data_IF_695665614640
#
_entry.id   IF_695665614640
#
_cell.length_a   1.000
_cell.length_b   1.000
_cell.length_c   1.000
_cell.angle_alpha   90.00
_cell.angle_beta   90.00
_cell.angle_gamma   90.00
#
_symmetry.space_group_name_H-M   'P 1'
#
loop_
_entity.id
_entity.type
_entity.pdbx_description
1 polymer ?
#
# COMPACT_ATOMS: atom_id res chain seq x y z
N UNK A 1 16.46 9.53 35.39
CA UNK A 1 15.19 9.14 34.73
C UNK A 1 14.16 8.42 35.18
N UNK A 2 13.02 9.36 34.99
CA UNK A 2 11.92 8.70 36.21
C UNK A 2 11.54 7.53 35.89
N UNK A 3 10.79 6.81 36.74
CA UNK A 3 10.31 5.64 36.33
C UNK A 3 9.29 5.39 35.89
N UNK A 4 8.38 6.63 35.27
CA UNK A 4 7.50 6.40 33.75
C UNK A 4 8.66 6.43 32.48
N UNK A 5 9.84 6.68 32.75
CA UNK A 5 10.68 6.70 31.05
C UNK A 5 11.02 5.36 31.45
N UNK A 6 11.32 4.63 32.29
CA UNK A 6 12.14 2.99 32.22
C UNK A 6 10.52 2.07 31.78
N UNK A 7 9.13 2.76 32.13
CA UNK A 7 8.15 2.12 32.12
C UNK A 7 7.94 1.93 30.57
N UNK A 8 7.84 3.11 30.07
CA UNK A 8 7.67 3.32 28.71
C UNK A 8 8.57 2.54 27.56
N UNK A 9 10.00 2.99 28.13
CA UNK A 9 11.21 1.81 26.83
C UNK A 9 10.91 0.72 27.43
N UNK A 10 10.12 -0.07 28.54
CA UNK A 10 10.18 -1.36 28.44
C UNK A 10 9.07 -2.05 28.06
N UNK A 11 7.90 -1.33 28.25
CA UNK A 11 6.42 -1.32 27.32
C UNK A 11 6.74 -1.25 25.42
N UNK A 12 8.16 -0.18 25.15
CA UNK A 12 8.22 -0.11 23.58
C UNK A 12 8.82 -1.93 23.06
N UNK A 13 10.19 -2.04 24.25
CA UNK A 13 11.31 -3.40 24.05
C UNK A 13 9.89 -4.80 24.09
N UNK A 14 8.93 -4.55 24.93
CA UNK A 14 7.62 -5.52 24.96
C UNK A 14 7.23 -5.89 23.63
N UNK A 15 6.55 -4.63 23.50
CA UNK A 15 5.78 -4.74 21.67
C UNK A 15 6.46 -5.49 20.50
N UNK A 16 8.26 -4.66 20.49
CA UNK A 16 8.81 -5.53 19.60
C UNK A 16 9.32 -7.16 19.97
N UNK A 17 9.22 -7.51 20.59
CA UNK A 17 9.98 -8.98 21.37
C UNK A 17 8.47 -9.97 21.36
N UNK A 18 7.69 -9.83 20.90
CA UNK A 18 6.42 -10.68 21.37
C UNK A 18 5.41 -11.19 20.32
N UNK A 19 5.44 -10.71 19.17
CA UNK A 19 4.05 -10.92 18.18
C UNK A 19 4.86 -11.75 16.82
N UNK A 20 5.30 -12.93 16.65
CA UNK A 20 5.25 -13.48 15.65
C UNK A 20 3.75 -13.57 14.76
N UNK A 21 3.32 -12.95 14.34
CA UNK A 21 1.91 -12.75 13.41
C UNK A 21 2.37 -12.05 11.91
N UNK A 22 1.59 -12.93 11.27
CA UNK A 22 1.11 -13.22 9.85
C UNK A 22 0.70 -12.12 9.02
N UNK A 23 2.25 -12.25 7.82
CA UNK A 23 2.12 -10.98 6.87
C UNK A 23 1.67 -11.04 5.24
N UNK A 24 1.66 -9.89 4.96
CA UNK A 24 1.67 -9.94 3.31
C UNK A 24 0.29 -8.60 3.60
N UNK A 25 0.50 -7.46 2.86
CA UNK A 25 -0.90 -6.37 2.75
C UNK A 25 -1.11 -5.92 1.20
N UNK A 26 -2.26 -6.81 0.64
CA UNK A 26 -2.70 -5.94 -0.73
C UNK A 26 -3.38 -4.36 -0.88
N UNK A 27 -2.62 -3.43 0.21
CA UNK A 27 -2.92 -2.04 0.37
C UNK A 27 -2.62 -1.50 -0.52
N UNK A 28 -2.90 -0.50 -1.68
CA UNK A 28 -2.08 -0.29 -2.61
C UNK A 28 -2.20 1.68 -1.74
N UNK A 29 -2.62 1.75 -0.77
CA UNK A 29 -2.71 3.00 0.03
C UNK A 29 -1.33 3.45 0.87
N UNK A 30 -1.71 4.64 0.66
CA UNK A 30 -0.08 5.65 1.54
C UNK A 30 -0.34 5.16 3.16
N UNK A 31 0.71 4.15 3.46
CA UNK A 31 1.12 4.15 4.79
C UNK A 31 1.00 4.98 6.29
N UNK A 32 0.44 5.21 7.08
CA UNK A 32 0.28 6.84 7.76
C UNK A 32 0.85 6.10 8.97
N UNK A 33 1.18 7.38 9.70
CA UNK A 33 2.12 7.52 10.37
C UNK A 33 1.70 6.99 11.89
N UNK A 34 1.90 7.16 13.02
CA UNK A 34 1.48 5.99 14.38
C UNK A 34 0.10 6.98 14.63
N UNK A 35 -0.11 8.10 14.73
CA UNK A 35 -1.11 9.16 14.80
C UNK A 35 -2.23 9.33 14.44
N UNK A 36 -1.87 9.36 12.89
CA UNK A 36 -2.85 9.56 11.76
C UNK A 36 -3.40 7.96 11.67
N UNK A 37 -2.85 7.01 12.01
CA UNK A 37 -2.99 5.04 11.83
C UNK A 37 -4.14 5.07 13.31
N UNK A 38 -3.16 5.51 14.56
CA UNK A 38 -4.33 5.35 15.63
C UNK A 38 -5.85 6.11 15.46
N UNK A 39 -5.70 6.81 14.70
CA UNK A 39 -7.22 7.73 14.53
C UNK A 39 -8.08 7.26 13.52
N UNK A 40 -7.47 6.60 12.36
CA UNK A 40 -8.24 5.81 11.07
C UNK A 40 -7.41 5.71 9.93
N UNK A 41 -6.62 6.21 9.98
CA UNK A 41 -5.44 6.60 9.23
C UNK A 41 -5.46 7.47 7.74
N UNK A 42 -6.46 8.15 7.92
CA UNK A 42 -6.26 9.09 6.90
C UNK A 42 -6.15 10.50 7.40
N UNK A 43 -6.68 11.16 8.26
CA UNK A 43 -6.34 12.34 8.81
C UNK A 43 -5.95 13.65 7.96
N UNK A 44 -6.88 14.11 7.30
CA UNK A 44 -6.89 15.18 6.53
C UNK A 44 -6.99 16.73 6.82
N UNK A 45 -7.61 17.08 8.18
CA UNK A 45 -8.21 18.39 9.04
C UNK A 45 -6.93 18.37 10.15
N UNK A 46 -6.13 17.40 10.21
CA UNK A 46 -5.53 17.75 11.59
C UNK A 46 -3.96 17.70 11.32
N UNK A 47 -3.44 18.15 12.28
CA UNK A 47 -1.51 18.48 12.56
C UNK A 47 -0.96 16.66 12.71
N UNK A 48 -0.30 16.16 11.63
CA UNK A 48 0.76 14.93 12.26
C UNK A 48 1.76 14.81 11.43
N UNK A 49 2.62 15.52 11.52
CA UNK A 49 3.71 16.15 11.30
C UNK A 49 4.25 15.73 9.62
N UNK A 50 4.85 15.22 9.26
CA UNK A 50 5.57 14.62 8.39
C UNK A 50 4.68 13.42 7.21
N UNK A 51 3.49 12.93 8.18
CA UNK A 51 2.17 12.46 7.48
C UNK A 51 1.58 13.20 6.56
N UNK A 52 1.67 14.77 6.96
CA UNK A 52 0.73 15.79 6.22
C UNK A 52 1.13 15.79 5.02
N UNK A 53 2.55 15.58 4.23
CA UNK A 53 3.08 15.48 3.12
C UNK A 53 2.56 14.85 1.79
N UNK A 54 2.44 13.43 2.51
CA UNK A 54 1.45 12.96 1.39
C UNK A 54 -0.11 12.51 2.09
N UNK A 55 -0.47 13.20 2.63
CA UNK A 55 -1.89 13.58 3.42
C UNK A 55 -2.71 14.96 2.85
N UNK A 56 -2.36 15.67 3.45
CA UNK A 56 -3.13 16.79 3.48
C UNK A 56 -1.59 18.14 3.41
N UNK A 57 -0.77 18.35 2.80
CA UNK A 57 0.43 19.57 3.26
C UNK A 57 0.38 20.61 3.74
N UNK A 58 -1.24 21.33 3.72
CA UNK A 58 -1.86 22.11 4.03
C UNK A 58 -1.57 22.13 5.72
N UNK A 59 -1.76 21.13 6.34
CA UNK A 59 -1.71 20.85 7.94
C UNK A 59 -0.21 20.75 8.53
N UNK A 60 1.07 20.98 7.56
CA UNK A 60 2.38 20.98 7.80
C UNK A 60 2.70 22.28 8.31
N UNK A 61 1.80 23.23 8.50
CA UNK A 61 2.21 24.54 9.23
C UNK A 61 1.34 24.90 10.67
N UNK A 62 0.19 24.19 10.94
CA UNK A 62 -0.41 23.57 11.83
C UNK A 62 1.04 23.57 13.37
N UNK A 63 1.29 22.67 12.66
CA UNK A 63 2.91 22.60 13.96
C UNK A 63 3.44 23.93 14.54
N UNK A 64 3.64 24.56 13.78
CA UNK A 64 4.29 26.44 14.62
C UNK A 64 5.30 26.45 14.78
N UNK A 65 6.02 25.11 14.73
CA UNK A 65 7.64 25.18 14.85
C UNK A 65 8.39 23.97 14.09
N UNK A 66 9.59 24.37 13.57
CA UNK A 66 10.52 23.54 12.99
C UNK A 66 10.59 21.96 13.96
N UNK A 67 10.39 21.05 13.17
CA UNK A 67 11.01 19.73 13.55
C UNK A 67 12.19 18.90 12.97
N UNK A 68 12.15 18.23 13.57
CA UNK A 68 12.89 16.00 12.58
C UNK A 68 11.90 15.35 13.47
N UNK A 69 11.31 14.91 12.39
CA UNK A 69 10.67 13.31 12.90
C UNK A 69 11.25 11.94 12.15
N UNK A 70 10.95 10.99 12.51
CA UNK A 70 11.09 9.85 12.08
C UNK A 70 10.42 8.78 12.81
N UNK A 71 9.34 7.92 11.48
CA UNK A 71 8.87 7.01 11.67
C UNK A 71 9.29 5.01 11.40
N UNK A 72 8.91 4.53 12.23
CA UNK A 72 8.95 3.02 11.69
C UNK A 72 7.49 2.25 11.76
N UNK A 73 7.27 1.67 10.74
CA UNK A 73 5.92 0.84 10.55
C UNK A 73 6.52 -0.28 10.31
N UNK A 74 5.65 -1.88 10.51
CA UNK A 74 5.76 -2.92 10.24
C UNK A 74 4.37 -3.43 9.85
N UNK A 75 4.23 -3.71 8.47
CA UNK A 75 2.85 -4.09 8.06
C UNK A 75 3.34 -5.43 7.86
N UNK A 76 2.35 -6.26 8.82
CA UNK A 76 2.04 -7.59 8.79
C UNK A 76 0.60 -7.92 8.16
N UNK A 77 0.63 -8.92 7.62
CA UNK A 77 -0.88 -9.62 7.00
C UNK A 77 -0.96 -10.47 6.60
N UNK A 78 -2.29 -11.54 6.35
CA UNK A 78 -2.00 -12.54 5.57
C UNK A 78 -3.12 -12.72 4.94
N UNK A 79 -2.88 -13.23 3.42
CA UNK A 79 -4.32 -13.19 2.18
C UNK A 79 -4.55 -15.08 2.58
N UNK A 80 -5.88 -15.17 2.91
CA UNK A 80 -6.74 -16.43 2.53
C UNK A 80 -7.28 -16.85 1.23
N UNK A 81 -6.70 -17.75 0.59
CA UNK A 81 -7.46 -18.10 -0.86
C UNK A 81 -7.78 -19.38 -0.58
N UNK A 82 -9.22 -19.45 -0.70
CA UNK A 82 -9.87 -21.04 -0.85
C UNK A 82 -10.82 -21.30 -2.15
N UNK A 83 -9.73 -21.66 -3.04
CA UNK A 83 -10.14 -22.18 -4.37
C UNK A 83 -11.48 -23.55 -4.01
N UNK A 84 -12.05 -23.50 -5.53
CA UNK A 84 -13.12 -24.66 -5.78
C UNK A 84 -12.63 -25.87 -6.09
N UNK A 85 -11.35 -25.75 -6.80
CA UNK A 85 -10.44 -27.08 -7.18
C UNK A 85 -9.21 -27.00 -6.61
N UNK A 86 -8.40 -25.82 -5.95
CA UNK A 86 -7.43 -25.40 -5.48
C UNK A 86 -7.63 -26.07 -4.07
N UNK A 87 -8.27 -25.66 -3.52
CA UNK A 87 -8.43 -25.87 -1.93
C UNK A 87 -8.14 -24.80 -0.76
N UNK A 88 -7.63 -24.77 0.23
CA UNK A 88 -6.91 -23.46 0.95
C UNK A 88 -5.90 -23.30 0.82
N UNK A 89 -5.43 -22.19 0.72
CA UNK A 89 -4.08 -21.59 0.34
C UNK A 89 -3.59 -20.43 1.31
N UNK A 90 -2.85 -20.14 2.07
CA UNK A 90 -2.90 -19.11 2.69
C UNK A 90 -1.52 -18.16 2.09
N UNK A 91 -1.13 -17.42 1.93
CA UNK A 91 -0.02 -16.34 1.40
C UNK A 91 1.25 -17.11 2.46
N UNK A 92 2.20 -16.46 1.88
CA UNK A 92 3.27 -16.25 3.22
C UNK A 92 3.66 -14.96 3.76
N UNK A 93 3.87 -15.40 5.19
CA UNK A 93 4.49 -13.94 5.65
C UNK A 93 5.35 -13.12 5.59
N UNK A 94 5.79 -11.97 5.36
CA UNK A 94 6.74 -11.56 5.66
C UNK A 94 6.88 -10.16 6.06
N UNK A 95 7.59 -9.94 6.44
CA UNK A 95 7.66 -8.65 7.79
C UNK A 95 8.37 -7.39 6.64
N UNK A 96 7.27 -6.25 6.98
CA UNK A 96 7.83 -5.53 5.26
C UNK A 96 8.15 -3.85 6.65
N UNK A 97 8.94 -4.08 7.48
CA UNK A 97 9.78 -2.58 8.06
C UNK A 97 9.86 -1.60 6.96
N UNK A 98 8.99 -0.64 7.48
CA UNK A 98 9.11 0.92 7.01
C UNK A 98 9.41 1.78 7.57
N UNK A 99 10.64 2.57 6.99
CA UNK A 99 11.43 3.35 7.95
C UNK A 99 10.82 4.92 7.08
N UNK A 100 10.52 5.84 7.95
CA UNK A 100 9.99 7.30 7.11
C UNK A 100 11.05 8.33 8.22
N UNK A 101 11.31 9.37 7.29
CA UNK A 101 11.82 10.56 7.75
C UNK A 101 11.63 11.58 6.88
N UNK A 102 11.79 12.80 8.42
CA UNK A 102 11.65 14.35 7.55
C UNK A 102 11.92 14.81 8.33
N UNK A 103 12.30 16.56 7.86
CA UNK A 103 12.82 17.37 8.47
C UNK A 103 11.55 18.72 7.89
N UNK A 104 11.12 19.89 9.11
CA UNK A 104 10.51 20.79 8.69
C UNK A 104 11.49 22.18 9.31
N UNK A 105 11.04 23.38 8.83
CA UNK A 105 11.48 24.34 8.98
C UNK A 105 10.63 25.54 8.55
N UNK A 106 10.40 25.91 10.37
CA UNK A 106 9.46 27.26 10.14
C UNK A 106 10.34 28.39 9.91
N UNK A 107 10.44 29.27 8.71
CA UNK A 107 10.06 30.45 8.50
C UNK A 107 10.21 31.86 8.83
N UNK A 108 8.33 31.40 9.24
CA UNK A 108 7.99 32.52 9.71
C UNK A 108 6.60 31.69 10.69
N UNK A 109 5.94 31.86 11.57
CA UNK A 109 4.60 31.67 12.01
C UNK A 109 3.57 31.40 10.73
N UNK A 110 3.64 31.92 9.75
CA UNK A 110 3.15 31.84 8.61
C UNK A 110 3.59 31.71 7.51
N UNK A 111 4.63 30.84 7.21
CA UNK A 111 5.31 29.81 6.03
C UNK A 111 6.42 28.76 7.05
N UNK A 112 6.11 27.82 6.26
CA UNK A 112 6.93 26.16 6.66
C UNK A 112 7.37 25.61 5.62
N UNK A 113 8.16 24.82 5.32
CA UNK A 113 8.52 24.18 4.05
C UNK A 113 9.44 23.16 5.03
N UNK A 114 9.30 21.79 4.35
CA UNK A 114 9.53 20.45 4.84
C UNK A 114 10.33 19.50 3.67
N UNK A 115 11.40 18.44 3.99
CA UNK A 115 11.67 17.72 2.94
C UNK A 115 11.32 16.25 4.12
N UNK A 116 11.34 15.07 2.80
CA UNK A 116 11.00 13.90 3.46
C UNK A 116 11.17 12.62 2.91
N UNK A 117 11.36 11.76 2.91
CA UNK A 117 11.64 10.69 2.78
C UNK A 117 10.66 9.33 3.03
N UNK A 118 9.83 9.05 2.48
CA UNK A 118 8.83 8.23 2.72
C UNK A 118 8.41 6.86 2.45
N UNK A 119 8.36 5.01 2.31
CA UNK A 119 7.63 4.70 1.99
C UNK A 119 6.74 4.94 1.46
N UNK A 120 5.57 4.96 0.75
CA UNK A 120 4.44 5.36 0.44
C UNK A 120 3.39 4.29 -0.29
N UNK A 121 4.07 3.15 -0.45
CA UNK A 121 3.43 2.19 -0.37
C UNK A 121 4.28 1.23 -0.46
N UNK A 122 3.81 -0.13 0.30
CA UNK A 122 4.35 -1.20 0.39
C UNK A 122 4.01 -2.60 0.16
N UNK A 123 3.40 -2.87 -0.84
CA UNK A 123 2.51 -4.00 -1.80
C UNK A 123 2.99 -5.46 -1.83
N UNK A 124 3.07 -5.96 -0.91
CA UNK A 124 3.42 -7.13 -1.45
C UNK A 124 2.15 -8.87 -0.55
N UNK A 125 2.11 -9.73 -1.69
CA UNK A 125 1.78 -10.91 -1.77
C UNK A 125 2.48 -11.73 -2.78
N UNK A 126 2.69 -13.16 -1.34
CA UNK A 126 3.60 -14.27 -1.67
C UNK A 126 2.99 -15.54 -1.60
N UNK A 127 2.69 -16.02 -2.65
CA UNK A 127 1.68 -17.06 -2.29
C UNK A 127 2.65 -18.90 -1.73
N UNK A 128 2.23 -19.68 -1.06
CA UNK A 128 3.03 -21.06 -1.03
C UNK A 128 2.66 -21.79 -2.23
N UNK A 129 3.12 -21.80 -3.09
CA UNK A 129 3.14 -23.53 -4.61
C UNK A 129 1.91 -23.27 -4.51
N UNK A 130 0.96 -22.46 -5.70
CA UNK A 130 -0.25 -23.44 -6.52
C UNK A 130 -0.04 -24.14 -7.11
N UNK A 131 -0.40 -25.25 -6.71
CA UNK A 131 0.25 -26.67 -7.58
C UNK A 131 -1.07 -26.51 -8.69
N UNK A 132 -1.22 -26.43 -9.72
CA UNK A 132 -2.25 -26.25 -10.58
C UNK A 132 -2.44 -28.09 -10.92
N UNK A 133 -3.17 -28.41 -10.18
CA UNK A 133 -3.28 -29.78 -10.33
C UNK A 133 -3.81 -30.67 -11.95
N UNK A 134 -3.47 -31.14 -12.52
CA UNK A 134 -4.52 -31.82 -13.83
C UNK A 134 -5.23 -32.26 -13.07
N UNK A 135 -6.40 -33.18 -13.80
CA UNK A 135 -7.76 -33.64 -13.23
C UNK A 135 -6.96 -35.26 -13.29
N UNK A 136 -5.93 -35.23 -14.05
CA UNK A 136 -4.92 -37.14 -13.46
C UNK A 136 -4.02 -37.09 -12.39
N UNK A 137 -4.34 -37.93 -11.44
CA UNK A 137 -3.60 -37.91 -10.76
C UNK A 137 -2.28 -38.63 -10.73
N UNK A 138 -1.61 -39.05 -11.84
CA UNK A 138 -0.46 -39.84 -12.03
C UNK A 138 0.90 -38.62 -12.58
N UNK A 139 0.34 -37.09 -12.53
CA UNK A 139 1.82 -36.20 -12.92
C UNK A 139 2.01 -35.53 -11.73
N UNK A 140 3.64 -35.93 -11.36
CA UNK A 140 4.48 -34.76 -10.71
C UNK A 140 4.15 -33.35 -10.92
N UNK A 141 3.57 -32.42 -9.80
CA UNK A 141 3.56 -30.96 -9.92
C UNK A 141 4.72 -30.31 -9.23
N UNK A 142 5.21 -29.78 -10.54
CA UNK A 142 6.32 -28.72 -10.32
C UNK A 142 5.95 -27.57 -9.24
N UNK A 143 6.67 -27.38 -8.31
CA UNK A 143 6.93 -26.13 -7.12
C UNK A 143 7.00 -24.46 -8.13
N UNK A 144 6.02 -23.53 -8.11
CA UNK A 144 6.29 -22.30 -8.68
C UNK A 144 6.41 -21.84 -7.62
N UNK A 145 7.78 -20.59 -7.77
CA UNK A 145 7.09 -18.86 -7.13
C UNK A 145 5.56 -18.20 -7.33
N UNK A 146 5.22 -17.71 -6.56
CA UNK A 146 4.01 -16.61 -7.27
C UNK A 146 4.02 -15.43 -5.73
N UNK A 147 4.84 -14.59 -6.38
CA UNK A 147 4.43 -13.23 -5.67
C UNK A 147 4.32 -12.22 -6.58
N UNK A 148 3.86 -10.85 -5.79
CA UNK A 148 4.06 -9.61 -6.92
C UNK A 148 4.33 -8.89 -5.47
N UNK A 149 5.43 -7.71 -5.18
CA UNK A 149 5.47 -6.79 -5.03
C UNK A 149 5.91 -5.38 -5.74
N UNK A 150 5.38 -4.46 -4.99
CA UNK A 150 5.20 -3.25 -5.16
C UNK A 150 5.58 -1.78 -4.27
N UNK A 151 6.69 -2.03 -4.50
CA UNK A 151 7.06 -0.51 -2.92
C UNK A 151 7.44 0.78 -4.08
N UNK A 152 7.15 2.19 -3.38
CA UNK A 152 6.62 3.14 -3.67
C UNK A 152 7.16 3.77 -2.52
N UNK A 153 8.99 4.73 -3.01
CA UNK A 153 9.54 5.53 -1.99
C UNK A 153 9.17 7.14 -2.39
N UNK A 154 8.37 7.71 -1.79
CA UNK A 154 8.55 9.53 -2.09
C UNK A 154 9.31 9.84 -1.21
N UNK A 155 10.95 10.77 -1.96
CA UNK A 155 11.31 12.38 -1.92
C UNK A 155 10.39 13.21 -2.12
N UNK A 156 9.96 14.07 -1.15
CA UNK A 156 9.48 15.04 -1.11
C UNK A 156 10.26 16.37 -0.67
N UNK A 157 9.60 17.85 -1.08
CA UNK A 157 9.58 18.90 -0.97
C UNK A 157 8.24 19.51 -0.94
N UNK A 158 7.93 20.03 0.54
CA UNK A 158 6.84 20.71 0.74
C UNK A 158 6.53 22.23 1.24
N UNK A 159 5.67 22.88 0.43
CA UNK A 159 5.97 24.28 1.37
C UNK A 159 4.43 24.61 1.78
N UNK A 160 4.14 25.12 2.94
CA UNK A 160 2.56 25.25 3.20
C UNK A 160 2.87 26.54 3.67
N UNK A 161 1.79 27.47 3.73
CA UNK A 161 1.32 28.85 4.05
C UNK A 161 0.25 28.98 4.74
N UNK A 162 0.15 30.12 5.88
CA UNK A 162 -0.91 30.92 6.26
C UNK A 162 -1.71 31.98 5.82
N UNK A 163 -2.75 32.03 5.77
CA UNK A 163 -3.63 33.06 5.64
C UNK A 163 -4.34 33.60 6.86
N UNK A 164 -4.23 34.03 7.96
CA UNK A 164 -5.22 33.95 8.45
C UNK A 164 -6.03 32.90 9.33
N UNK A 165 -6.90 32.40 8.63
CA UNK A 165 -7.69 31.12 9.03
C UNK A 165 -7.53 30.02 8.13
N UNK A 166 -7.00 30.42 6.98
CA UNK A 166 -6.38 29.06 5.99
C UNK A 166 -5.27 29.16 5.83
N UNK A 167 -5.25 28.06 5.86
CA UNK A 167 -3.67 27.38 4.92
C UNK A 167 -3.69 26.57 4.08
N UNK A 168 -2.71 27.06 2.76
CA UNK A 168 -2.58 26.08 1.75
C UNK A 168 -1.36 25.79 1.56
N UNK A 169 -1.23 24.84 1.44
CA UNK A 169 -0.10 23.35 1.06
C UNK A 169 0.20 23.24 -0.35
N UNK A 170 1.35 23.09 -0.62
CA UNK A 170 1.59 21.89 -1.65
C UNK A 170 2.85 21.02 -1.44
N UNK A 171 3.07 19.70 -1.91
CA UNK A 171 4.00 18.33 -2.16
C UNK A 171 4.17 18.10 -2.95
N UNK A 172 5.94 19.07 -3.92
CA UNK A 172 6.44 17.83 -5.18
C UNK A 172 7.13 16.79 -5.16
N UNK A 173 6.47 15.62 -5.49
CA UNK A 173 7.01 14.52 -4.94
C UNK A 173 7.56 13.67 -6.29
N UNK A 174 8.68 13.35 -5.86
CA UNK A 174 9.18 12.46 -7.07
C UNK A 174 9.55 10.66 -6.54
N UNK A 175 8.63 9.78 -6.88
CA UNK A 175 8.53 8.94 -6.60
C UNK A 175 9.01 7.75 -7.60
N UNK A 176 10.04 6.82 -6.67
CA UNK A 176 10.41 5.53 -6.94
C UNK A 176 9.44 4.44 -6.49
N UNK A 177 9.63 3.67 -8.41
CA UNK A 177 8.41 2.86 -7.92
C UNK A 177 9.65 1.20 -8.58
N UNK A 178 9.47 0.38 -7.46
CA UNK A 178 10.28 -0.73 -8.01
C UNK A 178 8.89 -2.26 -8.07
N UNK A 179 9.06 -2.67 -8.81
CA UNK A 179 8.32 -3.80 -9.34
C UNK A 179 8.88 -5.16 -9.45
N UNK A 180 8.52 -6.25 -8.75
CA UNK A 180 9.25 -7.44 -8.26
C UNK A 180 7.95 -8.81 -8.61
N UNK A 181 8.22 -9.29 -9.50
CA UNK A 181 7.40 -10.51 -9.88
C UNK A 181 7.50 -11.95 -10.24
N UNK A 182 6.76 -12.83 -9.89
CA UNK A 182 7.20 -14.00 -9.80
C UNK A 182 6.00 -14.96 -10.46
N UNK A 183 5.48 -15.45 -11.17
CA UNK A 183 4.46 -16.21 -11.42
C UNK A 183 4.59 -17.37 -12.42
N UNK A 184 3.93 -18.45 -12.34
CA UNK A 184 3.65 -19.71 -13.46
C UNK A 184 3.19 -19.71 -14.83
N UNK A 185 3.37 -20.04 -15.62
CA UNK A 185 2.58 -19.80 -17.46
C UNK A 185 2.68 -21.19 -17.54
N UNK A 186 1.28 -21.47 -18.21
CA UNK A 186 1.00 -22.54 -19.29
C UNK A 186 1.76 -22.25 -20.60
N UNK A 187 2.74 -23.19 -21.09
CA UNK A 187 3.16 -23.48 -22.50
C UNK A 187 1.78 -24.11 -23.46
N UNK A 188 1.14 -22.64 -24.27
CA UNK A 188 0.22 -23.06 -24.96
C UNK A 188 0.17 -24.34 -26.40
N UNK A 189 1.71 -24.42 -26.59
CA UNK A 189 1.93 -25.30 -27.73
C UNK A 189 2.09 -27.04 -26.89
N UNK A 190 2.27 -27.00 -25.76
CA UNK A 190 2.57 -28.31 -25.43
C UNK A 190 1.34 -28.61 -24.62
N UNK A 191 -0.19 -28.40 -25.47
CA UNK A 191 -1.38 -28.56 -25.07
C UNK A 191 -2.15 -29.60 -26.09
N UNK A 192 -1.59 -30.57 -26.48
CA UNK A 192 -1.97 -31.89 -26.84
C UNK A 192 -3.32 -32.73 -26.09
N UNK A 193 -4.34 -32.50 -26.02
CA UNK A 193 -5.65 -32.99 -24.98
C UNK A 193 -4.91 -34.93 -25.37
N UNK A 194 -4.02 -35.06 -26.10
CA UNK A 194 -3.82 -37.10 -25.42
C UNK A 194 -2.40 -37.51 -24.45
N UNK A 195 -1.52 -35.93 -24.54
CA UNK A 195 -0.30 -36.25 -23.32
C UNK A 195 -0.38 -35.49 -22.04
N UNK A 196 -0.26 -36.09 -21.38
CA UNK A 196 -0.16 -35.25 -20.12
C UNK A 196 0.59 -34.84 -19.40
N UNK A 197 0.30 -33.52 -19.00
CA UNK A 197 1.01 -32.52 -18.01
C UNK A 197 0.83 -31.41 -19.42
N UNK A 198 0.42 -30.27 -19.32
CA UNK A 198 0.98 -29.02 -19.83
C UNK A 198 1.91 -28.48 -18.63
N UNK A 199 3.03 -28.20 -19.30
CA UNK A 199 4.33 -27.98 -19.37
C UNK A 199 4.38 -26.41 -18.47
N UNK A 200 4.22 -26.16 -17.08
CA UNK A 200 3.93 -24.59 -16.56
C UNK A 200 5.52 -24.14 -16.05
N UNK A 201 5.88 -22.96 -16.75
CA UNK A 201 7.48 -22.27 -16.33
C UNK A 201 7.26 -21.23 -15.70
N UNK A 202 7.91 -21.04 -14.83
CA UNK A 202 8.52 -20.01 -14.03
C UNK A 202 8.62 -18.47 -14.58
N UNK A 203 8.19 -17.79 -14.84
CA UNK A 203 8.64 -16.05 -14.70
C UNK A 203 8.63 -15.23 -13.93
N UNK A 204 9.77 -14.72 -13.80
CA UNK A 204 10.22 -13.38 -12.85
C UNK A 204 10.43 -12.30 -13.69
N UNK A 205 9.96 -10.93 -12.75
CA UNK A 205 10.34 -9.63 -13.57
C UNK A 205 10.87 -8.92 -12.30
N UNK A 206 11.51 -7.89 -13.19
CA UNK A 206 12.04 -6.89 -12.28
C UNK A 206 12.27 -5.84 -12.69
N UNK A 207 11.62 -4.70 -12.69
CA UNK A 207 11.52 -3.56 -13.29
C UNK A 207 11.11 -2.70 -12.36
N UNK A 208 12.05 -1.32 -12.28
CA UNK A 208 11.58 0.14 -11.82
C UNK A 208 11.68 1.16 -12.62
N UNK A 209 10.93 2.36 -12.12
CA UNK A 209 10.72 3.64 -12.63
C UNK A 209 11.04 4.60 -11.93
N UNK A 210 11.43 5.77 -11.94
CA UNK A 210 11.75 7.27 -11.88
C UNK A 210 9.96 7.80 -12.34
N UNK A 211 9.59 8.61 -11.58
CA UNK A 211 8.05 9.49 -11.62
C UNK A 211 7.75 10.07 -10.87
N UNK A 212 6.85 11.65 -11.46
CA UNK A 212 6.90 12.85 -10.63
C UNK A 212 5.32 12.91 -9.90
N UNK A 213 4.80 13.53 -9.38
CA UNK A 213 3.74 13.79 -8.52
C UNK A 213 3.48 14.95 -7.55
N UNK A 214 2.08 15.44 -7.32
CA UNK A 214 2.12 16.68 -6.73
C UNK A 214 1.07 16.18 -5.28
N UNK A 215 1.14 16.57 -4.41
CA UNK A 215 -0.10 16.67 -3.37
C UNK A 215 -0.09 18.30 -3.17
N UNK A 216 -1.72 18.71 -3.03
CA UNK A 216 -1.94 19.79 -3.12
C UNK A 216 -3.12 19.54 -1.71
N UNK A 217 -3.45 21.04 -0.78
CA UNK A 217 -4.23 21.04 0.39
C UNK A 217 -4.37 22.22 0.82
N UNK A 218 -5.95 22.38 1.18
CA UNK A 218 -5.74 23.49 2.46
C UNK A 218 -6.95 22.68 3.53
N UNK A 219 -6.43 23.95 4.28
CA UNK A 219 -6.49 23.50 6.20
C UNK A 219 -7.69 24.86 6.33
N UNK A 220 -8.70 24.77 6.96
CA UNK A 220 -9.19 25.93 7.20
C UNK A 220 -9.92 25.97 8.64
N UNK A 221 -9.63 26.50 10.22
CA UNK A 221 -9.94 26.98 10.85
C UNK A 221 -11.13 27.45 11.25
N UNK A 222 -12.40 26.90 10.96
CA UNK A 222 -13.90 27.53 11.30
C UNK A 222 -13.92 28.48 12.21
N UNK A 223 -13.95 28.08 13.65
CA UNK A 223 -13.73 28.19 14.90
C UNK A 223 -12.66 27.47 15.73
N UNK A 224 -12.49 27.96 17.07
CA UNK A 224 -11.69 27.61 18.07
C UNK A 224 -11.36 25.71 18.48
N UNK A 225 -13.01 25.91 18.26
CA UNK A 225 -13.43 23.79 17.99
C UNK A 225 -13.13 22.90 16.68
N UNK A 226 -13.69 23.66 15.80
CA UNK A 226 -13.79 23.30 14.51
C UNK A 226 -12.37 23.25 13.34
N UNK A 227 -11.72 22.67 13.08
CA UNK A 227 -10.77 22.47 11.61
C UNK A 227 -11.29 21.46 10.45
N UNK A 228 -11.18 21.83 9.47
CA UNK A 228 -11.62 21.25 8.24
C UNK A 228 -10.28 21.35 6.87
N UNK A 229 -9.91 20.18 6.59
CA UNK A 229 -8.92 19.77 5.78
C UNK A 229 -9.70 19.21 4.34
N UNK A 230 -9.27 19.76 3.35
CA UNK A 230 -9.03 19.45 1.66
C UNK A 230 -8.03 18.75 0.88
N UNK A 231 -8.07 17.79 0.56
CA UNK A 231 -6.45 17.98 -0.21
C UNK A 231 -7.21 16.81 -1.27
N UNK A 232 -5.76 16.81 -2.53
CA UNK A 232 -5.63 16.31 -3.65
C UNK A 232 -4.18 15.58 -3.83
N UNK A 233 -4.15 14.79 -4.44
CA UNK A 233 -3.11 14.07 -4.46
C UNK A 233 -3.46 13.57 -6.28
N UNK A 234 -2.00 14.13 -7.06
CA UNK A 234 -1.85 13.76 -8.68
C UNK A 234 -2.10 12.28 -8.84
N UNK A 235 -2.32 11.98 -9.55
CA UNK A 235 -2.59 10.37 -10.28
C UNK A 235 -0.70 10.52 -11.46
N UNK A 236 -0.61 9.53 -11.22
CA UNK A 236 0.84 9.73 -11.92
C UNK A 236 1.28 8.59 -12.77
N UNK A 237 1.78 8.15 -13.56
CA UNK A 237 2.56 7.37 -14.73
C UNK A 237 3.84 6.56 -14.37
N UNK A 238 3.94 5.51 -14.41
CA UNK A 238 5.51 5.20 -14.10
C UNK A 238 5.84 3.70 -15.90
N UNK A 239 6.86 4.32 -16.46
CA UNK A 239 7.21 3.55 -17.36
C UNK A 239 8.19 2.90 -16.70
N UNK A 240 8.08 1.80 -16.35
CA UNK A 240 8.74 0.59 -15.31
C UNK A 240 9.84 0.17 -16.81
N UNK A 241 10.56 -0.18 -16.47
CA UNK A 241 11.98 -0.84 -17.37
C UNK A 241 13.13 -1.90 -16.53
N UNK A 242 13.39 -3.20 -17.10
CA UNK A 242 14.21 -4.08 -16.49
C UNK A 242 13.65 -5.05 -17.11
N UNK A 243 13.87 -6.56 -16.35
CA UNK A 243 14.04 -8.03 -16.93
C UNK A 243 13.22 -9.16 -16.86
N UNK A 244 13.13 -9.46 -18.02
CA UNK A 244 12.14 -10.68 -17.75
C UNK A 244 12.90 -11.97 -17.74
N UNK A 245 12.25 -12.62 -16.79
CA UNK A 245 13.33 -14.54 -16.81
C UNK A 245 12.66 -15.49 -17.01
N UNK A 246 12.45 -16.46 -17.99
CA UNK A 246 12.11 -17.98 -18.03
C UNK A 246 13.30 -19.04 -18.75
N UNK A 247 12.89 -19.99 -17.71
CA UNK A 247 13.35 -20.87 -19.09
C UNK A 247 12.65 -21.82 -19.42
N UNK A 248 11.65 -21.16 -19.93
CA UNK A 248 9.98 -22.10 -21.21
C UNK A 248 11.36 -21.76 -22.31
N UNK A 249 11.82 -20.89 -22.57
CA UNK A 249 12.28 -20.39 -23.75
C UNK A 249 13.61 -21.01 -24.25
N UNK A 250 14.73 -21.58 -23.51
CA UNK A 250 15.70 -22.75 -23.51
C UNK A 250 15.08 -23.91 -23.76
N UNK A 251 14.38 -24.41 -23.25
CA UNK A 251 13.39 -26.02 -23.41
C UNK A 251 12.97 -25.99 -25.07
N UNK A 252 12.64 -25.09 -25.37
CA UNK A 252 11.84 -25.12 -26.78
C UNK A 252 13.30 -24.62 -28.05
N UNK A 253 13.97 -23.94 -27.45
CA UNK A 253 15.15 -23.06 -28.31
C UNK A 253 16.34 -23.24 -27.65
N UNK A 254 17.36 -24.19 -27.69
CA UNK A 254 18.43 -23.76 -26.93
C UNK A 254 19.46 -22.88 -27.54
N UNK A 255 18.58 -21.82 -28.62
CA UNK A 255 19.44 -20.52 -28.98
C UNK A 255 18.74 -19.42 -28.24
N UNK A 256 17.54 -19.34 -28.07
CA UNK A 256 16.59 -18.26 -27.48
C UNK A 256 17.18 -17.93 -25.81
N UNK A 257 17.32 -16.82 -25.35
CA UNK A 257 18.08 -15.71 -24.19
C UNK A 257 16.86 -15.96 -23.39
N UNK A 258 17.20 -16.75 -22.59
CA UNK A 258 16.37 -16.82 -20.86
C UNK A 258 16.03 -15.92 -20.08
N UNK A 259 16.90 -14.65 -20.33
CA UNK A 259 16.83 -13.49 -20.16
C UNK A 259 16.77 -12.20 -20.59
N UNK A 260 15.64 -11.04 -20.55
CA UNK A 260 15.14 -10.11 -22.12
C UNK A 260 15.06 -9.00 -21.33
N UNK A 261 15.23 -8.17 -21.78
CA UNK A 261 14.72 -6.64 -21.63
C UNK A 261 13.22 -7.08 -21.63
N UNK A 262 12.62 -5.76 -20.20
CA UNK A 262 11.05 -5.83 -20.35
C UNK A 262 10.86 -4.08 -19.94
N UNK A 263 9.84 -3.97 -20.66
CA UNK A 263 9.18 -2.35 -20.21
C UNK A 263 7.72 -2.31 -20.11
N UNK A 264 6.86 -2.23 -18.92
CA UNK A 264 5.78 -1.59 -18.75
C UNK A 264 5.29 -0.82 -18.15
N UNK A 265 3.97 -0.35 -17.94
CA UNK A 265 3.63 1.13 -17.24
C UNK A 265 2.97 0.68 -16.10
N UNK A 266 2.83 1.24 -15.03
CA UNK A 266 1.73 1.07 -14.06
C UNK A 266 1.20 2.61 -13.31
N UNK A 267 0.19 3.07 -13.35
CA UNK A 267 -0.61 3.80 -13.32
C UNK A 267 -1.03 3.80 -11.72
N UNK A 268 -1.14 5.21 -10.76
CA UNK A 268 -1.76 5.65 -9.71
C UNK A 268 -2.36 6.77 -10.14
N UNK A 269 -3.98 6.46 -9.68
CA UNK A 269 -4.99 7.06 -9.37
C UNK A 269 -4.72 8.53 -9.18
N UNK A 270 -5.77 9.32 -9.26
CA UNK A 270 -5.65 10.72 -8.36
C UNK A 270 -7.04 10.19 -7.46
N UNK A 271 -6.45 10.98 -5.79
CA UNK A 271 -6.85 10.96 -4.84
C UNK A 271 -7.51 12.11 -4.18
N UNK A 272 -9.09 12.14 -3.85
CA UNK A 272 -9.38 13.48 -3.28
C UNK A 272 -9.73 12.89 -1.87
N UNK A 273 -9.35 13.60 -0.95
CA UNK A 273 -9.89 13.69 0.65
C UNK A 273 -10.14 15.14 1.16
N UNK A 274 -11.04 14.35 2.26
CA UNK A 274 -11.94 15.60 3.08
C UNK A 274 -11.65 14.72 4.08
N UNK A 275 -11.28 16.18 5.57
CA UNK A 275 -11.79 15.59 6.68
C UNK A 275 -12.11 16.54 7.73
N UNK A 276 -13.01 16.37 9.18
CA UNK A 276 -12.88 17.25 10.37
C UNK A 276 -12.27 17.31 11.48
N UNK A 277 -11.62 17.68 11.99
CA UNK A 277 -11.38 17.75 13.40
C UNK A 277 -12.18 18.45 14.37
N UNK A 278 -12.89 18.29 15.14
CA UNK A 278 -13.78 19.13 16.24
C UNK A 278 -13.46 18.72 17.45
N UNK A 279 -13.33 19.74 17.93
CA UNK A 279 -13.27 19.22 20.04
C UNK A 279 -15.05 19.49 20.12
N UNK A 280 -15.23 18.05 20.94
CA UNK A 280 -16.26 17.76 21.75
C UNK A 280 -16.57 18.16 22.87
N UNK A 281 -15.12 18.52 23.76
CA UNK A 281 -15.18 18.69 24.92
C UNK A 281 -13.36 19.34 24.96
N UNK A 282 -12.64 20.23 25.80
CA UNK A 282 -11.75 20.30 26.38
C UNK A 282 -10.38 19.61 25.88
N UNK A 283 -10.85 18.70 26.28
CA UNK A 283 -9.72 17.16 26.35
C UNK A 283 -10.64 15.90 25.41
N UNK A 284 -11.59 16.54 24.69
CA UNK A 284 -12.08 15.05 23.83
C UNK A 284 -12.22 15.99 22.45
N UNK A 285 -11.42 15.34 21.74
CA UNK A 285 -11.30 15.56 19.87
C UNK A 285 -12.21 14.05 19.36
N UNK A 286 -12.89 14.45 17.93
CA UNK A 286 -13.74 13.73 16.92
C UNK A 286 -12.80 14.41 15.99
N UNK A 287 -12.31 13.21 15.08
CA UNK A 287 -12.32 13.22 13.71
C UNK A 287 -13.24 12.56 12.70
N UNK A 288 -13.04 13.03 11.52
CA UNK A 288 -14.13 12.24 10.45
C UNK A 288 -13.21 12.53 9.64
N UNK A 289 -13.19 11.29 8.36
CA UNK A 289 -12.28 11.45 7.16
C UNK A 289 -12.94 10.27 5.92
N UNK A 290 -12.79 11.09 4.98
CA UNK A 290 -13.28 10.60 3.68
C UNK A 290 -12.37 10.65 2.36
N UNK A 291 -12.13 9.61 1.66
CA UNK A 291 -10.79 9.73 0.91
C UNK A 291 -11.57 9.07 -0.46
N UNK A 292 -11.51 9.23 -1.84
CA UNK A 292 -12.19 8.88 -3.12
C UNK A 292 -11.09 9.01 -3.90
N UNK A 293 -10.80 7.20 -4.72
CA UNK A 293 -9.69 7.34 -5.82
C UNK A 293 -10.11 7.04 -6.89
N UNK A 294 -9.69 7.91 -7.74
CA UNK A 294 -10.12 7.46 -9.35
C UNK A 294 -9.38 6.51 -10.02
N UNK A 295 -9.52 4.84 -9.14
CA UNK A 295 -8.63 3.87 -9.45
C UNK A 295 -9.35 3.35 -11.09
N UNK A 296 -10.94 3.60 -11.18
CA UNK A 296 -11.29 3.17 -12.86
C UNK A 296 -10.88 4.19 -14.07
N UNK A 297 -9.98 5.31 -13.25
CA UNK A 297 -9.68 6.06 -14.68
C UNK A 297 -8.17 5.76 -14.60
N UNK A 298 -7.35 4.75 -14.27
CA UNK A 298 -6.36 3.98 -14.54
C UNK A 298 -6.03 2.81 -15.60
N UNK A 299 -4.69 2.60 -16.24
CA UNK A 299 -4.86 1.41 -17.19
C UNK A 299 -6.39 0.58 -17.16
N UNK A 300 -6.41 -0.12 -17.83
CA UNK A 300 -7.25 -1.60 -17.68
C UNK A 300 -6.19 -2.62 -17.62
N UNK A 301 -5.12 -2.36 -18.25
CA UNK A 301 -4.34 -3.71 -18.17
C UNK A 301 -2.77 -3.02 -17.80
N UNK A 302 -2.06 -3.61 -17.25
CA UNK A 302 -0.63 -3.89 -17.18
C UNK A 302 0.02 -4.79 -18.73
N UNK A 303 0.34 -3.85 -19.73
CA UNK A 303 1.08 -4.34 -21.38
C UNK A 303 2.56 -4.43 -20.97
N UNK A 304 3.04 -5.89 -21.11
CA UNK A 304 4.64 -6.38 -21.05
C UNK A 304 5.20 -5.71 -22.48
N UNK A 305 5.98 -5.35 -22.76
CA UNK A 305 7.09 -5.06 -23.91
C UNK A 305 8.39 -6.05 -24.28
N UNK A 306 8.45 -6.99 -24.37
CA UNK A 306 9.52 -7.97 -24.07
C UNK A 306 10.64 -7.62 -25.81
N UNK A 307 12.04 -6.98 -25.30
CA UNK A 307 12.68 -6.33 -26.17
C UNK A 307 13.59 -8.04 -26.93
N UNK A 308 12.70 -8.48 -27.52
CA UNK A 308 13.00 -10.24 -28.25
C UNK A 308 11.58 -10.48 -29.81
N UNK A 309 12.39 -10.40 -30.15
CA UNK A 309 10.48 -10.69 -31.13
C UNK A 309 10.04 -11.85 -30.79
N UNK A 310 10.68 -12.69 -30.81
CA UNK A 310 10.55 -14.40 -30.13
C UNK A 310 9.43 -14.62 -28.85
N UNK A 311 9.72 -13.63 -27.90
CA UNK A 311 9.39 -13.55 -26.56
C UNK A 311 8.03 -12.99 -26.66
N UNK A 312 8.05 -11.65 -27.82
CA UNK A 312 6.95 -11.04 -27.72
C UNK A 312 6.12 -11.62 -29.06
N UNK A 313 6.60 -12.21 -29.86
CA UNK A 313 5.33 -12.85 -30.16
C UNK A 313 4.67 -14.38 -30.06
N UNK A 314 5.40 -14.94 -29.07
CA UNK A 314 5.08 -16.24 -28.22
C UNK A 314 4.04 -16.00 -27.06
N UNK A 315 4.49 -15.13 -26.21
CA UNK A 315 3.51 -14.35 -25.00
C UNK A 315 2.67 -13.75 -25.49
N UNK A 316 2.27 -12.95 -26.53
CA UNK A 316 1.20 -12.15 -27.44
C UNK A 316 0.08 -13.22 -27.86
N UNK A 317 0.60 -14.44 -28.01
CA UNK A 317 -0.61 -15.43 -28.64
C UNK A 317 -1.70 -15.56 -27.15
N UNK A 318 -2.83 -15.95 -27.48
CA UNK A 318 -3.67 -16.77 -26.94
C UNK A 318 -3.84 -17.11 -26.63
N UNK A 319 -3.37 -17.64 -24.87
CA UNK A 319 -3.50 -19.20 -24.64
C UNK A 319 -5.44 -19.50 -24.53
N UNK A 320 -5.07 -20.75 -25.69
CA UNK A 320 -6.42 -21.39 -25.81
C UNK A 320 -7.20 -21.71 -25.31
N UNK A 321 -7.27 -22.01 -23.94
CA UNK A 321 -7.90 -22.49 -22.89
C UNK A 321 -8.64 -21.20 -21.76
N UNK A 322 -7.64 -20.58 -21.46
CA UNK A 322 -8.14 -19.24 -20.65
C UNK A 322 -8.21 -17.98 -21.05
N UNK A 323 -8.14 -18.04 -22.82
CA UNK A 323 -8.17 -16.99 -23.48
C UNK A 323 -7.17 -15.47 -22.77
N UNK A 324 -6.26 -15.65 -21.69
CA UNK A 324 -5.31 -15.01 -21.19
C UNK A 324 -3.97 -14.74 -22.07
N UNK A 325 -3.30 -13.62 -22.19
CA UNK A 325 -2.04 -13.12 -22.71
C UNK A 325 -0.88 -12.87 -21.92
N UNK A 326 -0.21 -13.84 -22.27
CA UNK A 326 1.64 -13.74 -21.82
C UNK A 326 1.94 -12.15 -21.97
N UNK A 327 1.87 -11.23 -22.84
CA UNK A 327 2.36 -9.83 -22.76
C UNK A 327 1.29 -9.19 -22.03
N UNK A 328 -0.03 -9.60 -21.72
CA UNK A 328 -1.01 -8.56 -20.61
C UNK A 328 -1.34 -9.12 -19.41
N UNK A 329 -1.43 -7.89 -18.32
CA UNK A 329 -2.36 -8.32 -17.58
C UNK A 329 -3.37 -7.49 -17.15
N UNK A 330 -4.66 -8.14 -17.42
CA UNK A 330 -6.21 -7.34 -16.63
C UNK A 330 -6.12 -6.40 -15.71
N UNK A 331 -6.59 -5.55 -15.37
CA UNK A 331 -6.84 -5.19 -14.21
C UNK A 331 -7.95 -4.55 -14.09
N UNK A 332 -8.66 -3.79 -14.60
CA UNK A 332 -9.88 -3.39 -14.62
C UNK A 332 -10.33 -2.67 -13.25
N UNK A 333 -9.74 -2.26 -12.85
CA UNK A 333 -10.37 -1.59 -10.91
C UNK A 333 -10.95 -0.17 -11.26
N UNK A 334 -11.88 -0.20 -10.06
CA UNK A 334 -13.23 0.31 -9.96
C UNK A 334 -12.67 1.31 -9.03
N UNK A 335 -13.20 2.83 -9.31
CA UNK A 335 -13.03 3.57 -8.09
C UNK A 335 -13.06 3.09 -6.48
N UNK A 336 -12.58 3.92 -5.70
CA UNK A 336 -12.78 3.36 -4.05
C UNK A 336 -12.72 4.61 -3.61
N UNK A 337 -13.95 4.05 -2.14
CA UNK A 337 -14.18 4.94 -1.10
C UNK A 337 -13.12 4.55 0.36
N UNK A 338 -13.00 5.30 0.81
CA UNK A 338 -11.88 5.30 2.45
C UNK A 338 -12.78 6.27 3.07
N UNK A 339 -13.41 5.63 3.86
CA UNK A 339 -13.82 6.53 4.79
C UNK A 339 -13.75 6.22 6.47
N UNK A 340 -13.42 7.09 7.36
CA UNK A 340 -13.04 6.82 8.87
C UNK A 340 -13.50 7.48 10.18
N UNK A 341 -13.58 7.29 11.35
CA UNK A 341 -14.10 7.95 12.17
C UNK A 341 -12.86 7.37 13.53
N UNK A 342 -12.49 8.91 14.43
CA UNK A 342 -11.33 8.42 15.53
C UNK A 342 -12.00 9.20 16.66
N UNK A 343 -10.81 9.37 17.62
CA UNK A 343 -11.22 9.31 18.96
C UNK A 343 -10.08 10.01 19.46
N UNK A 344 -9.58 11.15 19.92
CA UNK A 344 -8.25 11.74 20.71
C UNK A 344 -8.66 11.91 21.96
N UNK A 345 -8.57 11.49 23.30
CA UNK A 345 -8.84 11.95 24.35
C UNK A 345 -7.45 12.49 24.92
N UNK A 346 -7.09 13.44 25.78
CA UNK A 346 -6.22 14.26 25.97
C UNK A 346 -6.13 14.24 27.45
N UNK A 347 -4.99 13.95 27.74
CA UNK A 347 -3.97 14.00 29.17
C UNK A 347 -3.12 15.15 29.27
N UNK A 348 -2.95 15.49 29.81
CA UNK A 348 -1.39 16.80 30.72
C UNK A 348 -0.06 16.45 29.54
N UNK A 349 -0.14 14.58 29.94
CA UNK A 349 1.09 13.94 29.10
C UNK A 349 1.24 13.30 28.07
N UNK A 350 -0.22 12.90 27.97
CA UNK A 350 -0.80 11.47 27.15
C UNK A 350 -1.93 11.83 26.12
N UNK A 351 -1.93 11.37 25.01
CA UNK A 351 -3.43 11.22 24.43
C UNK A 351 -3.60 9.89 24.40
N UNK A 352 -4.66 9.51 24.55
CA UNK A 352 -4.76 8.21 23.92
C UNK A 352 -6.07 8.28 22.80
N UNK A 353 -6.22 7.31 21.78
CA UNK A 353 -6.80 6.97 20.69
C UNK A 353 -6.97 6.36 19.94
N UNK A 354 -8.36 5.84 19.31
CA UNK A 354 -9.37 5.22 18.86
C UNK A 354 -9.97 5.68 17.56
N UNK A 355 -9.34 4.39 16.73
CA UNK A 355 -10.12 4.74 15.73
C UNK A 355 -10.56 3.09 14.98
N UNK A 356 -11.97 4.09 13.49
CA UNK A 356 -12.40 2.98 12.48
C UNK A 356 -12.21 3.36 11.82
N UNK A 357 -12.05 2.62 10.58
CA UNK A 357 -12.18 3.08 9.22
C UNK A 357 -12.48 1.58 8.05
N UNK A 358 -13.46 2.19 7.04
CA UNK A 358 -13.41 1.16 6.06
C UNK A 358 -12.99 1.62 4.79
N UNK A 359 -12.22 0.65 4.54
CA UNK A 359 -11.59 0.67 2.96
C UNK A 359 -11.72 -0.36 1.60
N UNK A 360 -12.29 0.66 0.67
CA UNK A 360 -12.91 -0.09 -0.35
C UNK A 360 -11.91 -0.89 -1.26
N UNK A 361 -12.02 -2.12 -1.38
CA UNK A 361 -11.02 -2.43 -2.96
C UNK A 361 -11.23 -1.97 -4.11
N UNK A 362 -10.05 -1.68 -4.92
CA UNK A 362 -10.00 -1.31 -6.27
C UNK A 362 -10.79 -2.54 -7.34
N UNK A 363 -10.74 -3.92 -6.70
CA UNK A 363 -10.70 -4.46 -7.63
C UNK A 363 -12.03 -5.22 -8.41
N UNK A 364 -12.12 -5.68 -9.41
CA UNK A 364 -13.40 -5.96 -10.51
C UNK A 364 -13.60 -7.83 -10.54
N UNK A 365 -15.25 -8.18 -9.83
CA UNK A 365 -14.69 -9.51 -9.53
C UNK A 365 -14.19 -10.30 -11.18
N UNK A 366 -14.31 -9.67 -12.39
CA UNK A 366 -14.32 -10.21 -13.59
C UNK A 366 -12.68 -10.50 -13.66
N UNK A 367 -12.02 -9.49 -13.15
CA UNK A 367 -10.51 -9.60 -13.22
C UNK A 367 -10.06 -9.79 -12.00
N UNK A 368 -10.61 -10.48 -11.34
CA UNK A 368 -9.91 -10.80 -9.49
C UNK A 368 -8.82 -11.96 -9.77
N UNK A 369 -7.63 -11.45 -9.16
CA UNK A 369 -6.37 -12.60 -9.30
C UNK A 369 -5.56 -12.39 -8.10
N UNK A 370 -5.42 -13.46 -7.85
CA UNK A 370 -4.21 -13.84 -6.50
C UNK A 370 -3.17 -12.86 -6.84
N UNK A 371 -2.77 -12.09 -7.63
CA UNK A 371 -2.05 -11.27 -7.86
C UNK A 371 -1.83 -10.00 -7.60
N UNK A 372 -3.47 -9.45 -7.46
CA UNK A 372 -3.97 -8.61 -6.40
C UNK A 372 -5.14 -9.27 -5.88
N UNK A 373 -4.92 -9.82 -4.83
CA UNK A 373 -6.02 -10.31 -3.80
C UNK A 373 -6.70 -9.33 -2.80
N UNK A 374 -6.67 -7.99 -3.30
CA UNK A 374 -7.71 -7.22 -2.52
C UNK A 374 -9.20 -7.08 -2.16
N UNK A 375 -9.46 -7.63 -0.89
CA UNK A 375 -10.64 -7.58 -0.42
C UNK A 375 -11.22 -5.75 0.08
N UNK A 376 -12.22 -5.94 0.59
CA UNK A 376 -12.86 -4.38 1.40
C UNK A 376 -12.49 -4.87 2.88
N UNK A 377 -12.51 -4.40 3.34
CA UNK A 377 -11.44 -4.14 5.14
C UNK A 377 -12.18 -2.77 5.93
N UNK A 378 -12.36 -3.69 6.65
CA UNK A 378 -12.72 -2.96 8.28
C UNK A 378 -11.15 -2.63 9.40
N UNK A 379 -11.08 -1.59 9.42
CA UNK A 379 -9.57 -1.49 10.03
C UNK A 379 -10.19 -1.14 11.96
N UNK A 380 -9.69 -1.36 12.62
CA UNK A 380 -9.65 -0.77 14.00
C UNK A 380 -8.12 -0.41 14.54
N UNK A 381 -8.10 1.15 14.79
CA UNK A 381 -6.96 1.29 15.52
C UNK A 381 -6.90 1.66 17.01
N UNK A 382 -5.95 1.70 17.27
CA UNK A 382 -5.41 2.27 18.86
C UNK A 382 -3.95 3.05 19.20
N UNK A 383 -3.96 4.11 19.96
CA UNK A 383 -2.50 4.54 19.84
C UNK A 383 -2.57 5.43 21.46
N UNK A 384 -1.41 5.26 21.45
CA UNK A 384 -1.21 6.26 23.05
C UNK A 384 0.47 6.99 22.51
N UNK A 385 -0.18 8.90 22.54
CA UNK A 385 1.23 9.55 22.39
C UNK A 385 1.46 10.13 23.54
N UNK A 386 2.67 10.56 23.83
CA UNK A 386 3.28 11.04 24.43
C UNK A 386 4.21 12.19 24.55
N UNK A 387 3.92 13.68 24.75
CA UNK A 387 4.73 14.39 24.80
C UNK A 387 5.61 15.23 25.86
N UNK A 388 6.55 15.78 25.93
CA UNK A 388 8.13 16.23 26.96
C UNK A 388 8.18 17.38 26.03
N UNK A 389 8.02 18.71 26.40
CA UNK A 389 8.83 19.76 26.07
C UNK A 389 9.14 19.99 24.38
N UNK A 390 10.11 19.56 23.59
CA UNK A 390 10.54 19.19 22.57
C UNK A 390 10.33 18.11 21.99
N UNK A 391 10.25 16.79 22.73
CA UNK A 391 9.91 15.20 22.60
C UNK A 391 9.28 15.05 22.49
N UNK A 392 7.73 14.51 21.10
CA UNK A 392 7.00 13.55 21.12
C UNK A 392 7.39 12.18 20.53
N UNK A 393 6.36 11.31 21.29
CA UNK A 393 6.28 9.90 20.59
C UNK A 393 5.16 9.53 20.72
N UNK A 394 4.81 8.84 19.53
CA UNK A 394 3.50 8.27 19.30
C UNK A 394 3.58 6.60 19.06
N UNK A 395 2.53 6.19 19.29
CA UNK A 395 2.89 4.55 19.52
C UNK A 395 0.94 4.47 18.85
N UNK A 396 0.97 3.77 17.27
CA UNK A 396 0.13 3.47 17.16
C UNK A 396 0.03 1.83 16.60
N UNK A 397 -1.33 1.02 16.81
CA UNK A 397 -1.72 0.21 15.96
C UNK A 397 -2.76 -0.29 15.62
N UNK A 398 -3.06 -0.88 14.73
CA UNK A 398 -4.10 -0.90 13.92
C UNK A 398 -4.38 -2.90 13.51
N UNK A 399 -5.27 -2.82 13.32
CA UNK A 399 -5.87 -4.46 13.12
C UNK A 399 -7.14 -3.89 11.48
N UNK A 400 -6.80 -4.56 10.68
CA UNK A 400 -7.58 -5.10 9.19
C UNK A 400 -8.18 -6.25 9.14
N UNK A 401 -9.40 -6.79 9.05
CA UNK A 401 -10.07 -8.03 9.27
C UNK A 401 -10.75 -7.52 7.55
N UNK A 402 -10.47 -8.33 6.46
CA UNK A 402 -11.17 -8.56 5.11
C UNK A 402 -12.83 -8.63 5.11
N UNK A 403 -13.34 -8.28 4.49
CA UNK A 403 -14.70 -8.66 4.16
C UNK A 403 -14.62 -9.65 3.11
N UNK A 404 -14.56 -11.15 3.38
CA UNK A 404 -15.20 -12.04 2.41
C UNK A 404 -15.66 -12.06 1.31
N UNK A 405 -14.32 -12.49 0.17
CA UNK A 405 -15.15 -12.15 -1.05
C UNK A 405 -15.06 -13.38 -1.71
N UNK A 406 -16.30 -13.65 -2.51
CA UNK A 406 -16.47 -15.13 -3.59
C UNK A 406 -16.83 -14.42 -4.88
N UNK A 407 -15.50 -15.23 -5.18
CA UNK A 407 -15.62 -14.81 -6.90
C UNK A 407 -15.92 -16.35 -7.62
N UNK A 408 -16.55 -16.10 -8.50
CA UNK A 408 -17.01 -17.95 -9.11
C UNK A 408 -16.72 -17.61 -10.68
N UNK A 409 -16.50 -16.20 -11.33
CA UNK A 409 -16.84 -15.95 -12.82
C UNK A 409 -15.29 -15.36 -13.15
N UNK A 410 -14.59 -15.32 -12.65
CA UNK A 410 -13.14 -14.81 -13.09
C UNK A 410 -12.71 -15.36 -14.37
N UNK A 411 -11.93 -14.18 -14.85
CA UNK A 411 -11.26 -14.57 -16.08
C UNK A 411 -9.99 -15.34 -16.20
N UNK A 412 -9.16 -15.11 -15.39
CA UNK A 412 -8.00 -15.36 -14.37
C UNK A 412 -7.88 -17.40 -14.15
N UNK A 413 -9.34 -17.73 -14.07
CA UNK A 413 -9.77 -19.15 -13.34
C UNK A 413 -9.39 -19.46 -12.11
N UNK A 414 -9.11 -18.47 -11.39
CA UNK A 414 -9.00 -18.57 -9.68
C UNK A 414 -9.96 -18.12 -9.00
N UNK A 415 -10.93 -19.15 -9.01
CA UNK A 415 -12.41 -18.97 -8.64
C UNK A 415 -12.32 -19.30 -6.89
N UNK A 416 -13.04 -18.94 -5.88
CA UNK A 416 -13.15 -18.95 -4.67
C UNK A 416 -13.22 -17.93 -3.75
N UNK A 417 -12.92 -18.00 -2.40
CA UNK A 417 -12.88 -17.19 -1.50
C UNK A 417 -11.82 -16.58 -1.24
N UNK A 418 -11.77 -15.22 -1.39
CA UNK A 418 -10.49 -14.52 -0.61
C UNK A 418 -10.81 -13.80 0.68
N UNK A 419 -9.63 -13.46 1.23
CA UNK A 419 -9.55 -12.99 2.82
C UNK A 419 -8.80 -12.50 3.11
N UNK A 420 -8.43 -11.89 4.15
CA UNK A 420 -7.07 -10.50 4.38
C UNK A 420 -7.19 -10.26 5.99
N UNK A 421 -6.27 -10.37 6.43
CA UNK A 421 -5.59 -9.97 7.75
C UNK A 421 -4.69 -8.90 8.10
N UNK A 422 -4.58 -8.11 7.98
CA UNK A 422 -3.39 -7.36 8.76
C UNK A 422 -3.67 -6.49 10.07
N UNK A 423 -1.78 -6.49 10.68
CA UNK A 423 -1.53 -5.85 11.34
C UNK A 423 -0.87 -4.57 11.57
N UNK A 424 -0.97 -3.60 11.69
CA UNK A 424 -0.04 -2.63 11.39
C UNK A 424 0.43 -1.97 12.64
N UNK A 425 1.29 -2.45 13.19
CA UNK A 425 2.04 -1.19 14.59
C UNK A 425 2.80 -0.44 13.81
N UNK A 426 2.92 1.23 14.52
CA UNK A 426 4.14 1.74 13.91
C UNK A 426 4.15 2.86 15.24
N UNK A 427 5.79 3.53 15.34
CA UNK A 427 5.96 4.10 16.38
C UNK A 427 6.26 5.49 15.43
N UNK A 428 6.44 6.68 15.79
CA UNK A 428 6.72 7.92 14.90
C UNK A 428 7.50 8.85 16.63
N UNK A 429 8.56 9.04 16.34
CA UNK A 429 9.03 9.94 17.17
C UNK A 429 9.85 11.36 16.50
N UNK A 430 9.08 12.39 17.45
CA UNK A 430 9.34 13.85 16.65
C UNK A 430 10.29 14.64 17.51
N UNK A 431 10.87 15.27 17.50
CA UNK A 431 11.98 16.52 17.92
C UNK A 431 11.44 17.86 17.51
N UNK A 432 11.35 18.87 18.13
CA UNK A 432 10.64 20.13 18.10
C UNK A 432 12.06 20.76 18.05
N UNK A 433 12.22 21.66 17.15
CA UNK A 433 13.12 22.85 17.26
C UNK A 433 13.40 24.31 17.79
#
# INVERSE_FOLDING_TARGET
>A
MSTYKRAIFVLILFLTTGCSLYAGSPDLNVIPKAKALSLNGLYFAGNDGMNSVLSNPAALILQNSGYLEMSISDLIGQQEFKGDVQGLHKSFEEDHFTINGGFAWAFSPDLMMGISYQRAINYNVNWPFIAIQNSDSSSSIAAFDFYNRIIVNAASLTGAVRFGEISLGVSLNAYQLKQESAFPRVNPLWYDTSSVGAASYQFNYDEDAWTFGFNAGISYKVSDDMQLGIMTRSGYSADLSGTARSDMFYELDSVTAVKVDLSSKFEMPWVFGGGVVYNLLDNLKLNADFQYSLWGSTQKSINFKYNNSYWQNRLASSDSLTGSRGDKFTLNFNNTVDAGIGLEYLLTDLDLRLGYRYSQSPNSASTYSYFFPSVDQHWVSLGIGYKDENLSADLGLAYAFGVSKSIQNSKTGFNGTYDSDIVLPTITIRYAL
#
